data_IF_622889412766
#
_entry.id   IF_622889412766
#
_cell.length_a   1.000
_cell.length_b   1.000
_cell.length_c   1.000
_cell.angle_alpha   90.00
_cell.angle_beta   90.00
_cell.angle_gamma   90.00
#
_symmetry.space_group_name_H-M   'P 1'
#
loop_
_entity.id
_entity.type
_entity.pdbx_description
1 polymer ?
#
# COMPACT_ATOMS: atom_id res chain seq x y z
N UNK A 1 22.42 12.60 -5.40
CA UNK A 1 21.93 12.27 -4.29
C UNK A 1 21.55 12.63 -2.99
N UNK A 2 21.72 14.02 -2.69
CA UNK A 2 21.22 14.86 -1.36
C UNK A 2 19.83 15.59 -2.30
N UNK A 3 19.37 15.43 -3.21
CA UNK A 3 18.42 16.21 -3.77
C UNK A 3 17.58 14.68 -3.58
N UNK A 4 18.31 13.97 -4.61
CA UNK A 4 17.19 12.85 -4.88
C UNK A 4 16.67 12.06 -3.52
N UNK A 5 17.44 12.25 -2.28
CA UNK A 5 17.12 12.08 -0.83
C UNK A 5 15.72 12.72 -0.22
N UNK A 6 16.16 14.45 -0.36
CA UNK A 6 15.15 14.91 -0.46
C UNK A 6 13.58 14.54 -1.13
N UNK A 7 13.60 14.26 -2.55
CA UNK A 7 12.29 14.04 -2.88
C UNK A 7 11.81 12.55 -2.54
N UNK A 8 12.48 11.91 -1.87
CA UNK A 8 12.16 10.40 -1.44
C UNK A 8 11.53 10.69 0.34
N UNK A 9 12.08 11.74 0.79
CA UNK A 9 11.54 12.18 1.61
C UNK A 9 10.63 12.93 1.89
N UNK A 10 10.18 13.56 0.44
CA UNK A 10 9.19 14.60 0.58
C UNK A 10 7.71 13.52 0.25
N UNK A 11 7.73 12.88 -0.67
CA UNK A 11 7.38 11.43 -0.39
C UNK A 11 6.62 10.84 0.54
N UNK A 12 7.62 10.30 1.21
CA UNK A 12 7.43 9.74 2.64
C UNK A 12 6.22 10.49 3.37
N UNK A 13 6.34 11.72 3.37
CA UNK A 13 5.55 13.01 4.18
C UNK A 13 3.73 13.68 3.58
N UNK A 14 4.12 13.13 2.20
CA UNK A 14 2.57 13.13 1.64
C UNK A 14 2.08 12.04 1.73
N UNK A 15 0.94 12.21 2.46
CA UNK A 15 -0.03 11.95 3.05
C UNK A 15 -1.32 12.29 2.15
N UNK A 16 -1.42 11.87 1.20
CA UNK A 16 -2.63 11.87 0.39
C UNK A 16 -3.63 11.30 1.04
N UNK A 17 -4.74 11.54 0.51
CA UNK A 17 -5.74 10.70 0.53
C UNK A 17 -5.97 9.64 0.21
N UNK A 18 -5.90 8.13 0.72
CA UNK A 18 -5.96 6.76 0.07
C UNK A 18 -7.08 6.12 0.17
N UNK A 19 -7.15 6.01 -1.58
CA UNK A 19 -8.68 5.56 -1.81
C UNK A 19 -8.58 4.77 -0.97
N UNK A 20 -10.37 4.12 -1.23
CA UNK A 20 -10.88 2.70 -0.32
C UNK A 20 -11.43 1.95 -1.48
N UNK A 21 -10.60 1.92 -2.71
CA UNK A 21 -10.90 0.57 -4.18
C UNK A 21 -9.87 0.19 -3.86
N UNK A 22 -9.57 -0.98 -4.26
CA UNK A 22 -8.86 -1.79 -4.60
C UNK A 22 -7.83 -1.70 -6.03
N UNK A 23 -8.88 -1.10 -6.90
CA UNK A 23 -7.47 -0.67 -8.22
C UNK A 23 -6.84 0.42 -8.02
N UNK A 24 -7.22 1.44 -7.13
CA UNK A 24 -6.69 2.46 -7.19
C UNK A 24 -5.21 2.13 -6.14
N UNK A 25 -5.60 1.20 -4.80
CA UNK A 25 -4.72 1.54 -4.09
C UNK A 25 -3.88 0.54 -5.17
N UNK A 26 -4.28 -0.71 -5.91
CA UNK A 26 -2.98 -1.54 -6.81
C UNK A 26 -1.77 -0.36 -7.21
N UNK A 27 -2.54 0.75 -7.95
CA UNK A 27 -1.86 1.30 -8.92
C UNK A 27 -1.11 1.98 -7.75
N UNK A 28 -1.21 2.70 -6.80
CA UNK A 28 -0.26 3.61 -5.77
C UNK A 28 1.10 1.93 -5.20
N UNK A 29 0.41 1.05 -5.08
CA UNK A 29 1.47 0.19 -4.54
C UNK A 29 2.34 -0.21 -5.48
N UNK A 30 1.83 -0.53 -6.94
CA UNK A 30 2.94 -0.66 -7.91
C UNK A 30 3.95 0.72 -7.87
N UNK A 31 3.54 1.95 -7.67
CA UNK A 31 4.24 3.41 -7.20
C UNK A 31 5.18 2.79 -6.54
N UNK A 32 5.07 2.53 -5.49
CA UNK A 32 5.74 2.56 -4.15
C UNK A 32 6.76 1.43 -4.70
N UNK A 33 6.43 0.05 -4.79
CA UNK A 33 7.42 -0.63 -5.63
C UNK A 33 8.15 -0.32 -5.94
N UNK A 34 8.43 0.69 -7.55
CA UNK A 34 9.44 1.07 -8.62
C UNK A 34 9.89 1.97 -7.17
N UNK A 35 9.47 2.59 -6.08
CA UNK A 35 10.24 3.75 -4.85
C UNK A 35 11.49 2.56 -4.53
N UNK A 36 10.60 1.64 -4.04
CA UNK A 36 11.16 0.79 -3.13
C UNK A 36 12.65 0.18 -3.52
N UNK A 37 12.39 -0.27 -4.91
CA UNK A 37 13.37 -0.53 -6.07
C UNK A 37 14.34 0.31 -6.05
N UNK A 38 14.04 1.93 -6.45
CA UNK A 38 15.05 2.80 -6.55
C UNK A 38 15.77 2.92 -5.34
N UNK A 39 15.22 3.01 -4.15
CA UNK A 39 16.13 3.18 -3.15
C UNK A 39 16.97 1.99 -2.93
N UNK A 40 16.39 0.55 -2.88
CA UNK A 40 17.18 -0.53 -2.98
C UNK A 40 18.85 -0.33 -3.91
N UNK A 41 18.47 0.12 -5.36
CA UNK A 41 19.74 0.59 -6.29
C UNK A 41 20.32 1.46 -5.66
N UNK A 42 20.43 2.48 -4.56
CA UNK A 42 21.27 3.22 -4.62
C UNK A 42 22.06 2.65 -2.86
N UNK A 43 21.28 1.65 -2.31
CA UNK A 43 22.35 1.65 -1.19
C UNK A 43 23.98 1.23 -1.31
N UNK A 44 24.26 0.34 -2.76
CA UNK A 44 25.51 0.47 -2.97
C UNK A 44 26.51 1.95 -3.39
N UNK A 45 25.32 2.75 -3.78
CA UNK A 45 26.36 4.16 -3.65
C UNK A 45 26.45 4.46 -2.43
N UNK A 46 25.55 4.73 -1.52
CA UNK A 46 25.34 5.08 -0.64
C UNK A 46 26.75 4.34 0.71
N UNK A 47 27.07 2.93 0.55
CA UNK A 47 27.96 2.08 0.58
C UNK A 47 29.50 2.28 0.24
N UNK A 48 29.65 2.75 -1.20
CA UNK A 48 30.66 3.34 -1.69
C UNK A 48 31.21 4.69 -1.27
N UNK A 49 29.94 5.37 -1.49
CA UNK A 49 30.25 6.96 -0.52
C UNK A 49 31.05 6.92 0.69
N UNK A 50 30.52 5.79 1.60
CA UNK A 50 30.53 5.71 3.21
C UNK A 50 32.53 5.21 3.19
N UNK A 51 32.94 4.52 2.07
CA UNK A 51 33.90 4.11 2.06
C UNK A 51 35.03 5.06 1.64
N UNK A 52 34.57 5.48 0.39
CA UNK A 52 35.42 7.13 0.08
C UNK A 52 35.50 7.88 1.34
N UNK A 53 34.54 8.21 2.12
CA UNK A 53 35.00 9.19 3.37
C UNK A 53 35.41 8.47 4.05
N UNK A 54 35.60 7.33 4.40
CA UNK A 54 36.72 6.67 5.20
C UNK A 54 37.93 6.80 5.39
N UNK A 55 38.47 6.42 3.73
CA UNK A 55 39.79 6.38 3.54
C UNK A 55 40.18 8.15 3.39
N UNK A 56 38.97 9.04 2.76
CA UNK A 56 39.29 10.82 3.09
C UNK A 56 40.25 10.86 4.59
N UNK A 57 39.39 10.47 5.14
CA UNK A 57 39.94 10.78 6.97
C UNK A 57 41.03 9.92 6.97
N UNK A 58 41.11 8.85 6.53
CA UNK A 58 42.75 8.30 6.98
C UNK A 58 44.14 9.08 6.68
N UNK A 59 43.59 9.95 5.31
CA UNK A 59 44.61 10.72 4.76
C UNK A 59 45.17 12.08 4.69
N UNK A 60 43.64 12.57 5.78
CA UNK A 60 43.54 14.18 5.73
C UNK A 60 43.59 14.58 7.52
N UNK A 61 43.81 15.77 7.22
CA UNK A 61 43.98 16.09 9.28
C UNK A 61 42.70 16.23 9.82
N UNK A 62 42.39 15.82 10.97
CA UNK A 62 40.71 15.75 11.70
C UNK A 62 40.33 16.75 11.40
N UNK A 63 40.54 17.81 11.50
CA UNK A 63 39.84 19.41 11.69
C UNK A 63 39.01 19.38 10.37
N UNK A 64 39.94 19.14 9.17
CA UNK A 64 39.54 19.30 8.08
C UNK A 64 38.66 18.50 6.96
N UNK A 65 38.24 17.39 7.92
CA UNK A 65 37.71 16.02 7.32
C UNK A 65 36.39 16.27 8.20
N UNK A 66 36.16 16.29 9.14
CA UNK A 66 34.98 16.05 10.01
C UNK A 66 33.42 16.57 9.90
N UNK A 67 33.81 17.98 8.84
CA UNK A 67 32.05 18.30 8.22
C UNK A 67 31.97 17.25 7.34
N UNK A 68 32.86 17.21 6.53
CA UNK A 68 32.52 15.87 5.38
C UNK A 68 31.78 14.26 6.10
N UNK A 69 32.53 14.17 7.25
CA UNK A 69 31.84 13.04 7.80
C UNK A 69 30.66 13.15 8.20
N UNK A 70 30.42 14.34 8.89
CA UNK A 70 28.82 14.27 9.74
C UNK A 70 27.85 14.60 8.51
N UNK A 71 28.39 15.20 7.44
CA UNK A 71 27.54 14.66 6.08
C UNK A 71 26.73 14.01 5.79
N UNK A 72 28.17 12.87 5.65
CA UNK A 72 28.05 11.66 4.97
C UNK A 72 27.23 10.66 6.12
N UNK A 73 27.46 11.08 7.13
CA UNK A 73 26.91 10.34 8.41
C UNK A 73 25.20 10.75 9.24
N UNK A 74 24.95 12.00 8.15
CA UNK A 74 23.32 12.56 8.19
C UNK A 74 22.83 11.68 7.19
N UNK A 75 23.63 11.50 5.72
CA UNK A 75 22.58 11.05 4.74
C UNK A 75 22.84 9.65 5.25
N UNK A 76 23.50 8.57 5.42
CA UNK A 76 23.30 7.41 5.80
C UNK A 76 22.54 7.30 6.86
N UNK A 77 22.16 7.85 7.83
CA UNK A 77 20.95 8.21 8.97
C UNK A 77 19.28 8.26 7.93
N UNK A 78 19.82 9.44 6.98
CA UNK A 78 18.56 9.98 6.63
C UNK A 78 18.06 8.66 5.61
N UNK A 79 19.12 7.97 4.83
CA UNK A 79 19.03 6.96 3.59
C UNK A 79 17.75 5.89 4.51
N UNK A 80 18.98 5.03 5.74
CA UNK A 80 18.22 4.28 6.40
C UNK A 80 16.93 4.60 7.19
N UNK A 81 16.77 5.40 7.96
CA UNK A 81 15.34 6.15 7.89
C UNK A 81 14.29 5.84 7.04
N UNK A 82 14.39 6.80 5.88
CA UNK A 82 13.37 6.79 5.00
C UNK A 82 13.36 5.08 4.06
N UNK A 83 14.11 4.35 3.81
CA UNK A 83 14.41 2.76 3.17
C UNK A 83 13.40 2.43 4.30
N UNK A 84 13.53 2.37 6.06
CA UNK A 84 12.42 1.92 6.62
C UNK A 84 10.97 1.94 6.75
N UNK A 85 10.63 3.62 7.18
CA UNK A 85 9.57 4.11 6.73
C UNK A 85 9.34 3.73 5.15
N UNK A 86 9.40 3.70 4.22
CA UNK A 86 9.27 3.49 3.03
C UNK A 86 8.57 1.85 3.12
N UNK A 87 9.49 0.78 3.60
CA UNK A 87 9.11 -0.41 3.60
C UNK A 87 7.95 -0.34 4.78
N UNK A 88 7.58 -0.03 5.86
CA UNK A 88 6.41 0.28 6.71
C UNK A 88 5.05 0.83 6.12
N UNK A 89 5.63 1.62 5.13
CA UNK A 89 4.46 2.35 4.35
C UNK A 89 3.77 1.65 3.27
N UNK A 90 4.63 0.70 2.79
CA UNK A 90 4.13 -0.23 1.81
C UNK A 90 3.49 -1.37 2.11
N UNK A 91 3.81 -1.77 3.13
CA UNK A 91 3.06 -3.20 4.06
C UNK A 91 2.18 -2.86 4.73
N UNK A 92 1.30 -2.11 5.28
CA UNK A 92 0.18 -1.03 5.46
C UNK A 92 -0.72 -1.32 4.73
N UNK A 93 -0.02 -0.69 3.28
CA UNK A 93 -1.00 -0.44 2.18
C UNK A 93 -1.17 -1.82 1.24
N UNK A 94 -0.58 -2.53 1.20
CA UNK A 94 -0.66 -4.03 1.24
C UNK A 94 -1.41 -4.19 2.41
N UNK A 95 -1.62 -4.51 3.03
CA UNK A 95 -2.62 -5.23 4.24
C UNK A 95 -4.10 -4.32 3.85
N UNK A 96 -3.73 -3.34 3.82
CA UNK A 96 -5.01 -1.63 3.53
C UNK A 96 -5.88 -2.74 2.34
N UNK A 97 -4.92 -3.01 0.86
CA UNK A 97 -5.48 -3.47 0.09
C UNK A 97 -6.47 -4.69 0.27
N UNK A 98 -5.52 -5.76 0.83
CA UNK A 98 -6.21 -7.12 1.27
C UNK A 98 -7.85 -6.57 1.66
N UNK A 99 -7.80 -5.79 2.60
CA UNK A 99 -9.19 -5.34 3.66
C UNK A 99 -9.88 -4.51 2.65
N UNK A 100 -9.56 -4.07 1.75
CA UNK A 100 -10.67 -3.74 0.60
C UNK A 100 -11.69 -4.36 -0.40
N UNK A 101 -10.37 -4.82 -0.23
CA UNK A 101 -10.58 -6.53 -1.44
C UNK A 101 -11.12 -7.35 -1.05
N UNK A 102 -11.41 -7.77 0.38
CA UNK A 102 -12.50 -8.39 1.53
C UNK A 102 -13.87 -7.32 1.42
N UNK A 103 -13.85 -6.22 1.63
CA UNK A 103 -15.39 -5.38 2.23
C UNK A 103 -15.70 -5.29 0.38
N UNK A 104 -15.25 -5.20 -0.18
CA UNK A 104 -16.02 -5.00 -1.84
C UNK A 104 -16.25 -6.49 -1.74
N UNK A 105 -15.85 -8.00 -1.78
CA UNK A 105 -16.10 -8.93 -1.97
C UNK A 105 -17.49 -9.59 -0.90
N UNK A 106 -17.51 -8.84 -0.11
CA UNK A 106 -18.55 -9.35 0.28
C UNK A 106 -19.65 -8.32 0.44
N UNK A 107 -19.45 -7.18 0.03
CA UNK A 107 -20.92 -6.00 -0.42
C UNK A 107 -21.47 -6.83 -1.61
N UNK A 108 -20.23 -6.88 -2.72
CA UNK A 108 -20.93 -7.94 -3.91
C UNK A 108 -21.85 -8.83 -3.51
N UNK A 109 -21.00 -10.05 -3.00
CA UNK A 109 -22.16 -10.81 -2.42
C UNK A 109 -23.62 -10.73 -1.37
N UNK A 110 -23.25 -10.10 -0.56
CA UNK A 110 -24.69 -8.75 0.01
C UNK A 110 -25.67 -8.69 -1.03
N UNK A 111 -24.93 -7.97 -1.98
CA UNK A 111 -25.77 -7.28 -2.76
C UNK A 111 -26.74 -8.04 -3.81
N UNK A 112 -25.41 -9.21 -4.18
CA UNK A 112 -26.23 -10.12 -5.03
C UNK A 112 -27.38 -11.02 -4.45
N UNK A 113 -27.28 -11.46 -2.99
CA UNK A 113 -28.02 -12.55 -2.19
C UNK A 113 -29.30 -11.27 -1.96
N UNK A 114 -29.30 -9.97 -2.17
CA UNK A 114 -30.46 -9.21 -1.99
C UNK A 114 -31.19 -8.94 -3.20
N UNK A 115 -30.58 -9.23 -4.09
CA UNK A 115 -31.61 -9.26 -5.44
C UNK A 115 -31.75 -10.21 -5.43
N UNK A 116 -31.71 -11.22 -5.41
CA UNK A 116 -31.64 -12.76 -5.81
C UNK A 116 -32.93 -13.14 -4.68
N UNK A 117 -33.13 -12.64 -3.84
CA UNK A 117 -34.58 -12.92 -2.67
C UNK A 117 -35.67 -12.06 -3.03
N UNK A 118 -35.13 -10.44 -3.63
CA UNK A 118 -36.14 -9.76 -4.36
C UNK A 118 -37.17 -9.91 -4.93
N UNK A 119 -35.76 -10.95 -6.03
CA UNK A 119 -36.44 -11.54 -7.47
C UNK A 119 -37.31 -13.03 -7.43
N UNK A 120 -37.07 -13.46 -5.97
CA UNK A 120 -37.62 -14.54 -6.02
C UNK A 120 -38.89 -14.45 -5.11
N UNK A 121 -39.02 -13.21 -4.17
CA UNK A 121 -40.26 -12.69 -3.73
C UNK A 121 -41.08 -11.98 -4.52
N UNK A 122 -40.72 -11.35 -5.58
CA UNK A 122 -41.30 -10.68 -6.98
C UNK A 122 -42.00 -11.95 -7.59
N UNK A 123 -41.51 -12.96 -7.68
CA UNK A 123 -42.31 -14.13 -8.76
C UNK A 123 -43.16 -14.74 -7.91
N UNK A 124 -43.23 -14.82 -6.72
CA UNK A 124 -44.01 -15.78 -6.02
C UNK A 124 -45.51 -14.22 -5.56
N UNK A 125 -45.02 -13.25 -5.85
CA UNK A 125 -46.02 -12.29 -6.11
C UNK A 125 -47.41 -12.29 -7.22
N UNK A 126 -47.15 -12.90 -7.84
CA UNK A 126 -47.66 -13.20 -9.34
C UNK A 126 -49.07 -13.61 -9.02
N UNK A 127 -50.10 -12.76 -9.68
CA UNK A 127 -51.44 -13.27 -9.42
C UNK A 127 -51.88 -14.65 -10.29
N UNK A 128 -52.46 -15.41 -9.78
CA UNK A 128 -52.39 -17.06 -9.89
C UNK A 128 -51.74 -18.28 -9.92
N UNK A 129 -51.23 -18.07 -9.08
CA UNK A 129 -50.48 -18.90 -7.77
C UNK A 129 -51.60 -19.81 -7.07
N UNK A 130 -51.85 -21.07 -7.18
CA UNK A 130 -52.49 -22.07 -6.67
C UNK A 130 -51.78 -21.39 -4.89
N UNK A 131 -52.39 -21.81 -3.96
CA UNK A 131 -51.83 -22.07 -2.59
C UNK A 131 -50.83 -22.88 -2.05
N UNK A 132 -50.95 -24.21 -2.58
CA UNK A 132 -50.12 -25.05 -2.63
C UNK A 132 -48.41 -24.52 -3.06
N UNK A 133 -48.70 -24.01 -4.57
CA UNK A 133 -47.71 -23.63 -5.16
C UNK A 133 -46.97 -22.29 -4.64
N UNK A 134 -47.41 -21.61 -3.64
CA UNK A 134 -47.11 -21.02 -2.74
C UNK A 134 -46.60 -21.69 -1.24
N UNK A 135 -47.12 -22.44 -0.60
CA UNK A 135 -46.37 -23.16 0.03
C UNK A 135 -45.44 -23.84 0.31
N UNK A 136 -45.26 -24.18 -1.28
CA UNK A 136 -43.59 -25.21 -1.78
C UNK A 136 -42.46 -23.96 -2.00
N UNK A 137 -42.52 -22.75 -2.90
CA UNK A 137 -42.23 -21.42 -3.15
C UNK A 137 -41.49 -21.17 -1.49
N UNK A 138 -41.94 -20.91 -0.55
CA UNK A 138 -41.66 -20.40 0.78
C UNK A 138 -41.05 -21.03 1.38
N UNK A 139 -40.97 -22.64 1.16
CA UNK A 139 -40.23 -23.69 1.95
C UNK A 139 -38.75 -23.65 1.34
N UNK A 140 -38.55 -23.29 -0.17
CA UNK A 140 -37.73 -23.29 -0.53
C UNK A 140 -36.69 -21.72 -0.30
N UNK A 141 -37.15 -20.73 0.03
CA UNK A 141 -37.09 -19.11 0.34
C UNK A 141 -36.28 -18.83 1.35
N UNK A 142 -36.24 -19.58 2.86
CA UNK A 142 -36.14 -19.96 4.27
C UNK A 142 -34.80 -20.83 4.21
N UNK A 143 -34.05 -20.51 4.72
CA UNK A 143 -32.99 -21.19 4.99
C UNK A 143 -33.25 -22.05 6.38
#
# INVERSE_FOLDING_TARGET
MLDWMGSVESSLKEQGQVPLNSAALQDIISKNIMLEQDIASRQSSINAMNEKVKKFMETTDPSTASSLQAKMKDLSIRFSEASHKHKQKLAKMEELKTKVELFENLSEKLQTFLETKTQALTEADVPGKDVTELSQYMQVCLP
#
